data_IF_356081420377
#
_entry.id   IF_356081420377
#
_cell.length_a   1.000
_cell.length_b   1.000
_cell.length_c   1.000
_cell.angle_alpha   90.00
_cell.angle_beta   90.00
_cell.angle_gamma   90.00
#
_symmetry.space_group_name_H-M   'P 1'
#
loop_
_entity.id
_entity.type
_entity.pdbx_description
1 polymer ?
#
# COMPACT_ATOMS: atom_id res chain seq x y z
N UNK A 1 -15.74 -25.10 28.28
CA UNK A 1 -14.94 -23.78 28.79
C UNK A 1 -13.62 -23.06 29.42
N UNK A 2 -13.36 -23.97 30.93
CA UNK A 2 -12.54 -23.38 31.61
C UNK A 2 -11.05 -24.33 31.14
N UNK A 3 -11.06 -25.52 29.97
CA UNK A 3 -9.91 -25.69 29.01
C UNK A 3 -9.54 -24.74 28.54
N UNK A 4 -10.27 -23.77 27.60
CA UNK A 4 -10.10 -23.13 26.23
C UNK A 4 -9.65 -21.66 27.14
N UNK A 5 -9.88 -21.36 28.54
CA UNK A 5 -9.40 -20.06 28.83
C UNK A 5 -8.01 -20.78 30.07
N UNK A 6 -8.04 -21.85 30.08
CA UNK A 6 -6.47 -22.03 30.63
C UNK A 6 -5.63 -22.42 29.02
N UNK A 7 -5.77 -22.52 28.57
CA UNK A 7 -5.36 -22.45 27.02
C UNK A 7 -4.53 -21.14 26.59
N UNK A 8 -5.49 -20.22 26.93
CA UNK A 8 -5.30 -19.16 26.09
C UNK A 8 -3.99 -18.25 26.93
N UNK A 9 -4.52 -18.70 28.39
CA UNK A 9 -3.48 -18.08 29.59
C UNK A 9 -2.42 -18.52 29.21
N UNK A 10 -2.17 -20.20 29.14
CA UNK A 10 -0.58 -20.52 29.08
C UNK A 10 0.16 -20.05 28.11
N UNK A 11 -0.78 -20.04 27.02
CA UNK A 11 -0.27 -19.77 25.16
C UNK A 11 0.26 -18.11 25.78
N UNK A 12 0.06 -17.12 26.51
CA UNK A 12 -0.02 -15.63 26.60
C UNK A 12 1.23 -16.11 27.29
N UNK A 13 1.28 -16.53 28.65
CA UNK A 13 2.69 -16.73 30.09
C UNK A 13 3.59 -17.03 29.19
N UNK A 14 3.73 -18.40 28.19
CA UNK A 14 4.87 -18.89 27.46
C UNK A 14 4.95 -17.80 26.61
N UNK A 15 4.46 -17.26 25.53
CA UNK A 15 4.72 -16.36 24.78
C UNK A 15 5.48 -14.76 24.81
N UNK A 16 4.93 -14.48 26.20
CA UNK A 16 5.09 -13.45 26.56
C UNK A 16 6.45 -13.22 27.18
N UNK A 17 6.74 -14.41 27.76
CA UNK A 17 8.16 -14.53 28.46
C UNK A 17 9.28 -14.72 27.51
N UNK A 18 9.49 -15.84 26.35
CA UNK A 18 9.89 -15.57 25.30
C UNK A 18 10.15 -14.25 24.74
N UNK A 19 9.19 -13.22 24.34
CA UNK A 19 9.66 -12.55 23.66
C UNK A 19 9.86 -11.28 24.43
N UNK A 20 9.90 -11.01 26.09
CA UNK A 20 11.02 -10.34 26.97
C UNK A 20 12.37 -10.72 26.74
N UNK A 21 12.52 -11.83 26.27
CA UNK A 21 14.29 -12.09 26.15
C UNK A 21 14.19 -12.22 24.63
N UNK A 22 13.71 -11.94 23.73
CA UNK A 22 13.91 -12.12 22.19
C UNK A 22 14.11 -10.17 21.71
N UNK A 23 13.14 -9.90 22.60
CA UNK A 23 12.63 -8.58 21.74
C UNK A 23 11.94 -8.64 20.78
N UNK A 24 11.25 -7.31 20.23
CA UNK A 24 10.92 -7.38 18.94
C UNK A 24 10.51 -5.67 19.05
N UNK A 25 10.89 -5.35 17.94
CA UNK A 25 10.83 -3.62 17.82
C UNK A 25 11.12 -3.16 16.58
N UNK A 26 10.36 -2.09 15.79
CA UNK A 26 10.21 -1.48 14.26
C UNK A 26 10.97 0.27 14.60
N UNK A 27 12.09 -0.28 13.31
CA UNK A 27 12.59 1.00 13.51
C UNK A 27 12.54 1.91 12.49
N UNK A 28 13.06 2.83 11.89
CA UNK A 28 12.89 3.94 11.03
C UNK A 28 13.93 2.80 9.60
N UNK A 29 14.63 2.05 9.97
CA UNK A 29 15.36 1.12 9.17
C UNK A 29 14.54 -0.16 8.23
N UNK A 30 13.19 0.02 8.96
CA UNK A 30 12.30 -0.68 8.90
C UNK A 30 11.47 -0.31 7.60
N UNK A 31 11.85 0.82 7.43
CA UNK A 31 10.70 2.19 6.65
C UNK A 31 11.55 2.40 4.98
N UNK A 32 13.31 2.14 5.31
CA UNK A 32 13.69 2.39 4.25
C UNK A 32 13.72 1.38 3.17
N UNK A 33 13.33 2.03 2.05
CA UNK A 33 13.38 1.05 0.65
C UNK A 33 15.31 1.45 0.11
N UNK A 34 15.77 0.29 -0.37
CA UNK A 34 16.79 0.21 -1.42
C UNK A 34 16.55 1.69 -2.34
N UNK A 35 17.36 2.60 -3.17
CA UNK A 35 17.90 3.25 -3.69
C UNK A 35 17.00 3.02 -5.26
N UNK A 36 17.10 1.71 -5.98
CA UNK A 36 16.87 1.28 -7.09
C UNK A 36 15.28 0.73 -7.16
N UNK A 37 14.36 0.33 -5.80
CA UNK A 37 13.14 0.34 -5.61
C UNK A 37 12.53 1.46 -5.70
N UNK A 38 13.21 2.90 -4.87
CA UNK A 38 12.90 3.95 -4.79
C UNK A 38 12.81 4.51 -6.50
N UNK A 39 13.83 4.17 -7.31
CA UNK A 39 13.93 4.58 -8.52
C UNK A 39 12.82 4.04 -9.73
N UNK A 40 12.61 2.63 -9.25
CA UNK A 40 11.80 1.63 -9.88
C UNK A 40 10.25 2.46 -9.59
N UNK A 41 9.69 3.11 -8.56
CA UNK A 41 8.69 3.19 -7.95
C UNK A 41 8.19 4.81 -8.90
N UNK A 42 9.19 5.22 -8.81
CA UNK A 42 9.54 7.00 -8.93
C UNK A 42 8.96 6.51 -10.81
N UNK A 43 9.92 5.99 -11.23
CA UNK A 43 9.52 5.84 -13.26
C UNK A 43 7.98 5.09 -13.23
N UNK A 44 7.80 4.60 -12.01
CA UNK A 44 6.21 3.90 -12.45
C UNK A 44 5.15 4.93 -12.34
N UNK A 45 5.45 5.86 -11.11
CA UNK A 45 4.41 6.89 -10.56
C UNK A 45 4.53 8.32 -11.96
N UNK A 46 5.68 8.29 -12.84
CA UNK A 46 5.81 9.13 -13.81
C UNK A 46 5.41 8.58 -15.19
N UNK A 47 5.01 7.28 -15.52
CA UNK A 47 4.87 6.85 -15.97
C UNK A 47 3.28 6.99 -16.15
N UNK A 48 2.31 6.69 -14.98
CA UNK A 48 1.24 6.96 -14.50
C UNK A 48 0.51 8.74 -14.75
N UNK A 49 1.70 9.40 -14.59
CA UNK A 49 1.38 10.74 -14.71
C UNK A 49 1.29 11.12 -16.55
N UNK A 50 1.74 10.53 -16.90
CA UNK A 50 2.00 10.67 -17.95
C UNK A 50 0.48 10.22 -18.94
N UNK A 51 -0.20 9.01 -18.44
CA UNK A 51 -1.04 8.35 -18.92
C UNK A 51 -2.15 9.49 -18.52
N UNK A 52 -2.25 9.98 -17.62
CA UNK A 52 -3.00 11.05 -16.83
C UNK A 52 -2.96 12.34 -17.64
N UNK A 53 -2.14 12.39 -18.07
CA UNK A 53 -1.66 13.71 -18.79
C UNK A 53 -2.45 13.24 -20.52
N UNK A 54 -2.37 12.43 -20.82
CA UNK A 54 -3.41 11.95 -21.92
C UNK A 54 -4.60 11.67 -21.75
N UNK A 55 -5.07 11.82 -21.21
CA UNK A 55 -6.78 12.01 -20.61
C UNK A 55 -7.17 13.10 -20.59
N UNK A 56 -6.11 14.22 -19.62
CA UNK A 56 -6.16 15.67 -19.39
C UNK A 56 -6.58 16.03 -21.59
N UNK A 57 -5.79 15.76 -22.45
CA UNK A 57 -5.29 16.17 -23.41
C UNK A 57 -6.56 15.98 -24.65
N UNK A 58 -7.03 14.74 -24.02
CA UNK A 58 -8.12 13.63 -24.68
C UNK A 58 -9.59 14.57 -24.34
N UNK A 59 -9.58 14.96 -23.06
CA UNK A 59 -10.77 15.80 -22.77
C UNK A 59 -10.89 17.17 -23.25
N UNK A 60 -9.73 18.03 -23.36
CA UNK A 60 -9.18 19.34 -23.94
C UNK A 60 -9.73 19.48 -25.76
N UNK A 61 -9.41 18.39 -26.50
CA UNK A 61 -9.57 18.28 -27.51
C UNK A 61 -11.17 18.05 -27.81
N UNK A 62 -11.51 17.83 -26.78
CA UNK A 62 -13.34 17.22 -27.38
C UNK A 62 -13.16 15.61 -27.63
N UNK A 63 -12.17 14.90 -27.55
CA UNK A 63 -12.05 13.36 -28.11
C UNK A 63 -12.38 12.52 -26.85
N UNK A 64 -12.33 12.59 -25.62
CA UNK A 64 -13.05 12.11 -24.64
C UNK A 64 -14.58 11.53 -24.70
N UNK A 65 -14.40 9.79 -24.77
CA UNK A 65 -15.89 8.94 -25.12
C UNK A 65 -16.28 8.90 -23.55
N UNK A 66 -17.60 9.18 -23.02
CA UNK A 66 -18.18 9.42 -21.95
C UNK A 66 -18.40 7.93 -21.76
N UNK A 67 -18.45 7.49 -20.56
CA UNK A 67 -19.36 6.49 -19.95
C UNK A 67 -20.34 5.70 -20.22
N UNK A 68 -21.39 5.22 -20.58
CA UNK A 68 -23.06 4.81 -20.45
C UNK A 68 -23.59 5.36 -19.00
N UNK A 69 -23.86 6.39 -18.80
CA UNK A 69 -24.91 6.79 -17.19
C UNK A 69 -24.38 7.81 -16.89
N UNK A 70 -22.72 8.24 -17.69
CA UNK A 70 -22.15 9.54 -17.10
C UNK A 70 -22.10 10.87 -17.73
N UNK A 71 -21.81 11.80 -17.45
CA UNK A 71 -21.15 13.24 -18.12
C UNK A 71 -19.92 12.58 -18.44
N UNK A 72 -19.52 13.64 -19.25
CA UNK A 72 -18.36 14.30 -20.09
C UNK A 72 -16.86 14.15 -19.01
N UNK A 73 -17.38 15.50 -18.21
CA UNK A 73 -16.99 15.41 -16.61
C UNK A 73 -16.61 14.09 -15.94
N UNK A 74 -17.60 13.80 -15.23
CA UNK A 74 -17.39 12.52 -14.01
C UNK A 74 -16.79 11.22 -15.34
N UNK A 75 -16.90 10.89 -16.30
CA UNK A 75 -16.20 10.06 -17.32
C UNK A 75 -14.54 10.43 -16.92
N UNK A 76 -14.33 11.80 -16.97
CA UNK A 76 -13.05 12.11 -17.20
C UNK A 76 -12.52 12.02 -15.42
N UNK A 77 -13.08 11.98 -14.76
CA UNK A 77 -12.71 12.27 -13.17
C UNK A 77 -12.46 10.61 -13.02
N UNK A 78 -13.73 9.60 -13.49
CA UNK A 78 -13.27 8.51 -12.96
C UNK A 78 -11.82 8.18 -13.91
N UNK A 79 -11.89 8.14 -14.94
CA UNK A 79 -10.42 7.61 -15.67
C UNK A 79 -9.02 8.08 -14.79
N UNK A 80 -8.97 9.74 -14.09
CA UNK A 80 -8.34 9.99 -13.69
C UNK A 80 -7.84 9.24 -12.08
N UNK A 81 -8.91 9.06 -11.68
CA UNK A 81 -9.33 8.77 -10.26
C UNK A 81 -8.50 7.06 -10.74
N UNK A 82 -9.56 6.40 -11.74
CA UNK A 82 -8.91 4.91 -11.86
C UNK A 82 -7.03 4.69 -11.91
N UNK A 83 -6.53 5.60 -12.60
CA UNK A 83 -5.03 5.47 -13.28
C UNK A 83 -4.19 5.82 -11.67
N UNK A 84 -4.65 6.59 -11.15
CA UNK A 84 -3.98 7.14 -9.87
C UNK A 84 -4.25 5.92 -9.10
N UNK A 85 -5.24 5.50 -8.86
CA UNK A 85 -5.50 4.45 -8.01
C UNK A 85 -4.32 2.85 -8.19
N UNK A 86 -4.55 2.80 -9.96
CA UNK A 86 -3.70 1.42 -10.28
C UNK A 86 -2.00 2.03 -9.90
N UNK A 87 -1.91 3.69 -10.22
CA UNK A 87 -0.39 3.97 -9.65
C UNK A 87 0.16 3.25 -8.40
N UNK A 88 -0.84 4.09 -7.14
CA UNK A 88 -0.79 3.59 -6.05
C UNK A 88 -0.52 1.68 -5.83
N UNK A 89 -0.97 1.21 -6.60
CA UNK A 89 -1.50 -0.21 -6.38
C UNK A 89 -0.06 -0.82 -6.77
N UNK A 90 0.18 -0.60 -8.14
CA UNK A 90 1.25 -0.58 -8.39
C UNK A 90 3.07 -0.37 -7.85
N UNK A 91 2.92 0.84 -7.07
CA UNK A 91 3.72 1.33 -6.67
C UNK A 91 3.81 0.41 -5.07
N UNK A 92 2.95 0.34 -4.25
CA UNK A 92 3.08 -0.32 -3.12
C UNK A 92 3.53 -2.14 -3.49
N UNK A 93 2.51 -2.38 -4.54
CA UNK A 93 3.35 -4.31 -5.26
C UNK A 93 4.77 -3.88 -5.30
N UNK A 94 5.48 -3.21 -5.51
CA UNK A 94 7.09 -3.27 -6.01
C UNK A 94 7.72 -3.24 -4.38
N UNK A 95 7.78 -2.00 -3.66
CA UNK A 95 7.62 -2.10 -2.44
C UNK A 95 7.73 -3.08 -1.63
N UNK A 96 6.42 -4.12 -1.30
CA UNK A 96 6.26 -5.42 -0.98
C UNK A 96 6.78 -6.40 -1.22
N UNK A 97 7.05 -6.59 -2.63
CA UNK A 97 7.96 -7.60 -3.27
C UNK A 97 9.41 -7.29 -2.91
N UNK A 98 10.10 -6.84 -2.35
CA UNK A 98 11.64 -6.20 -2.58
C UNK A 98 11.89 -5.59 -0.69
N UNK A 99 10.93 -5.90 0.00
CA UNK A 99 11.64 -6.21 1.58
C UNK A 99 11.68 -7.23 1.49
N UNK A 100 12.63 -7.70 2.98
CA UNK A 100 13.16 -8.80 3.29
C UNK A 100 11.81 -9.21 4.41
N UNK A 101 12.09 -10.61 3.70
CA UNK A 101 10.89 -11.16 4.71
C UNK A 101 10.86 -11.13 6.11
N UNK A 102 12.27 -11.20 6.45
CA UNK A 102 12.75 -10.57 8.09
C UNK A 102 12.12 -9.67 8.67
N UNK A 103 12.15 -8.57 7.46
CA UNK A 103 11.27 -7.24 7.56
C UNK A 103 10.54 -7.27 9.08
N UNK A 104 10.57 -6.60 10.26
CA UNK A 104 10.01 -6.21 11.03
C UNK A 104 8.58 -6.02 10.62
N UNK A 105 8.24 -4.98 10.35
CA UNK A 105 6.57 -4.91 9.94
C UNK A 105 5.95 -5.39 8.82
N UNK A 106 6.96 -6.19 8.18
CA UNK A 106 6.71 -7.40 7.21
C UNK A 106 5.85 -8.75 7.90
N UNK A 107 6.14 -8.94 9.29
CA UNK A 107 6.53 -10.20 9.99
C UNK A 107 4.80 -9.47 10.75
N UNK A 108 5.21 -8.27 11.38
CA UNK A 108 3.96 -8.21 12.02
C UNK A 108 2.42 -8.07 11.25
N UNK A 109 2.74 -7.51 9.75
CA UNK A 109 1.57 -7.41 8.71
C UNK A 109 1.05 -9.21 9.10
N UNK A 110 2.31 -10.83 8.48
CA UNK A 110 1.96 -11.19 7.75
C UNK A 110 1.73 -12.01 9.60
N UNK A 111 1.96 -12.11 10.56
CA UNK A 111 1.12 -12.72 12.14
C UNK A 111 -0.38 -11.71 12.00
N UNK A 112 -0.94 -11.12 11.53
CA UNK A 112 -2.20 -10.19 11.73
C UNK A 112 -2.19 -9.63 13.39
N UNK A 113 -1.05 -9.43 13.85
CA UNK A 113 -0.73 -8.72 14.84
C UNK A 113 -1.00 -6.95 14.77
N UNK A 114 -0.94 -6.59 13.63
CA UNK A 114 -1.25 -4.68 13.35
C UNK A 114 -0.96 -4.67 12.20
N UNK A 115 -1.60 -4.18 11.55
CA UNK A 115 -1.75 -3.03 9.92
C UNK A 115 -1.98 -4.38 9.03
N UNK A 116 -1.60 -3.97 7.61
CA UNK A 116 -2.08 -4.50 6.39
C UNK A 116 -1.30 -4.23 5.26
N UNK A 117 -1.08 -4.99 4.26
CA UNK A 117 0.14 -4.67 2.90
C UNK A 117 -0.56 -3.13 2.67
N UNK A 118 -1.22 -2.47 2.53
CA UNK A 118 -1.69 -0.92 2.13
C UNK A 118 -0.60 -0.35 2.76
N UNK A 119 -0.60 -0.53 4.55
CA UNK A 119 0.00 0.53 5.48
C UNK A 119 1.37 0.14 5.00
N UNK A 120 1.99 -1.06 4.73
CA UNK A 120 3.56 -0.51 4.61
C UNK A 120 3.63 0.05 3.01
N UNK A 121 2.26 -0.26 1.87
CA UNK A 121 2.59 0.34 0.51
C UNK A 121 2.71 2.17 0.86
N UNK A 122 1.63 2.76 1.58
CA UNK A 122 2.08 3.55 2.20
C UNK A 122 3.00 4.17 2.36
N UNK A 123 3.87 3.62 3.23
CA UNK A 123 4.77 4.29 4.19
C UNK A 123 6.03 4.19 3.19
N UNK A 124 6.02 2.88 2.47
CA UNK A 124 7.37 2.32 2.14
C UNK A 124 7.27 3.02 0.00
N UNK A 125 6.24 3.49 0.07
CA UNK A 125 5.73 4.01 -1.76
C UNK A 125 5.35 5.18 -2.05
N UNK A 126 3.58 5.22 -1.72
CA UNK A 126 3.34 6.13 -2.24
C UNK A 126 2.09 6.52 -0.82
N UNK A 127 1.19 7.48 -0.83
CA UNK A 127 0.26 7.56 0.34
C UNK A 127 -0.94 7.13 -0.71
N UNK A 128 -0.95 7.60 -1.80
CA UNK A 128 -2.33 7.63 -2.83
C UNK A 128 -2.73 9.12 -2.92
N UNK A 129 -4.11 9.11 -3.93
CA UNK A 129 -5.19 10.22 -4.16
C UNK A 129 -5.61 10.59 -2.70
N UNK A 130 -5.78 11.75 -2.36
CA UNK A 130 -6.76 11.95 -1.36
C UNK A 130 -8.36 12.14 -2.26
N UNK A 131 -9.19 11.84 -1.68
CA UNK A 131 -10.44 12.44 -2.04
C UNK A 131 -11.72 12.49 -1.11
N UNK A 132 -11.86 14.03 -1.02
CA UNK A 132 -12.77 14.66 -0.23
C UNK A 132 -14.32 14.79 -1.32
N UNK A 133 -15.35 14.42 -0.40
CA UNK A 133 -16.60 14.68 -0.66
C UNK A 133 -16.99 15.75 -0.91
#
# INVERSE_FOLDING_TARGET
PQACSDLLSNIQFVVNNWLVHTGFTVGVQDIIAKPEIVQQVRQKIDMYKKKVRKVINMTQYGRLKSQPGKSTMESFEHQVNKRLNEARDVSGGIALKNLDKDNRLVNMVKSGSKGNTNNISQIMACCGQQNVE
#
